data_IF_408158473886
#
_entry.id   IF_408158473886
#
_cell.length_a   1.000
_cell.length_b   1.000
_cell.length_c   1.000
_cell.angle_alpha   90.00
_cell.angle_beta   90.00
_cell.angle_gamma   90.00
#
_symmetry.space_group_name_H-M   'P 1'
#
loop_
_entity.id
_entity.type
_entity.pdbx_description
1 polymer ?
#
# COMPACT_ATOMS: atom_id res chain seq x y z
N UNK A 1 8.34 12.45 -10.72
CA UNK A 1 7.32 11.90 -9.64
C UNK A 1 7.07 10.89 -10.84
N UNK A 2 6.86 9.59 -10.24
CA UNK A 2 6.27 8.26 -10.91
C UNK A 2 4.85 8.17 -11.37
N UNK A 3 3.93 8.76 -11.03
CA UNK A 3 2.67 8.79 -11.61
C UNK A 3 2.39 10.21 -11.66
N UNK A 4 1.16 10.61 -13.04
CA UNK A 4 0.72 12.01 -13.20
C UNK A 4 0.14 12.33 -12.07
N UNK A 5 -0.58 13.66 -11.98
CA UNK A 5 -1.28 13.91 -10.69
C UNK A 5 -2.82 14.10 -12.04
N UNK A 6 -3.67 13.73 -11.57
CA UNK A 6 -5.05 13.99 -11.97
C UNK A 6 -6.06 15.01 -11.85
N UNK A 7 -5.27 16.22 -11.54
CA UNK A 7 -6.12 17.34 -10.69
C UNK A 7 -7.44 17.11 -11.07
N UNK A 8 -8.49 16.85 -12.01
CA UNK A 8 -10.04 16.67 -11.95
C UNK A 8 -10.53 15.84 -10.79
N UNK A 9 -9.85 14.29 -11.26
CA UNK A 9 -9.65 13.64 -10.66
C UNK A 9 -9.82 13.33 -8.82
N UNK A 10 -8.67 13.99 -8.69
CA UNK A 10 -8.10 14.09 -7.33
C UNK A 10 -8.82 14.92 -6.74
N UNK A 11 -9.17 16.11 -7.03
CA UNK A 11 -10.09 17.02 -6.52
C UNK A 11 -11.28 16.71 -6.07
N UNK A 12 -11.89 15.50 -6.59
CA UNK A 12 -12.96 14.51 -6.41
C UNK A 12 -12.72 13.53 -5.12
N UNK A 13 -11.51 12.86 -5.28
CA UNK A 13 -11.28 12.17 -4.21
C UNK A 13 -10.92 13.39 -3.10
N UNK A 14 -10.19 14.26 -3.14
CA UNK A 14 -10.17 15.43 -1.88
C UNK A 14 -11.91 15.93 -1.27
N UNK A 15 -12.32 15.76 -2.40
CA UNK A 15 -13.83 15.96 -1.09
C UNK A 15 -14.46 15.12 -0.74
N UNK A 16 -14.65 14.05 -1.98
CA UNK A 16 -15.14 12.71 -0.51
C UNK A 16 -14.42 12.29 0.42
N UNK A 17 -13.05 12.58 0.66
CA UNK A 17 -12.32 12.47 1.66
C UNK A 17 -12.88 12.98 2.80
N UNK A 18 -13.17 15.02 2.37
CA UNK A 18 -13.36 15.49 3.73
C UNK A 18 -15.12 15.34 3.79
N UNK A 19 -16.12 15.32 2.49
CA UNK A 19 -17.43 15.05 3.66
C UNK A 19 -17.70 13.19 4.49
N UNK A 20 -16.56 12.63 3.96
CA UNK A 20 -16.66 11.14 4.89
C UNK A 20 -15.84 11.49 6.64
N UNK A 21 -14.97 12.44 6.02
CA UNK A 21 -14.09 12.92 7.39
C UNK A 21 -15.24 13.41 8.58
N UNK A 22 -15.73 14.28 7.92
CA UNK A 22 -16.83 14.97 8.75
C UNK A 22 -18.39 14.55 8.89
N UNK A 23 -18.53 13.60 8.07
CA UNK A 23 -19.54 12.65 8.46
C UNK A 23 -19.06 11.59 9.57
N UNK A 24 -17.71 11.47 9.90
CA UNK A 24 -16.91 10.79 11.04
C UNK A 24 -17.24 11.80 12.34
N UNK A 25 -17.70 12.57 12.61
CA UNK A 25 -17.26 13.76 13.48
C UNK A 25 -15.89 14.29 13.48
N UNK A 26 -14.96 14.23 12.70
CA UNK A 26 -13.61 14.70 12.75
C UNK A 26 -13.82 16.30 12.44
N UNK A 27 -13.16 17.02 12.72
CA UNK A 27 -12.48 18.13 12.61
C UNK A 27 -12.17 18.27 11.48
N UNK A 28 -12.83 18.96 10.36
CA UNK A 28 -12.67 19.30 9.14
C UNK A 28 -11.98 20.85 9.40
N UNK A 29 -12.10 21.44 9.58
CA UNK A 29 -11.73 23.07 9.53
C UNK A 29 -10.76 22.91 10.53
N UNK A 30 -10.12 24.82 10.19
CA UNK A 30 -9.16 25.22 11.09
C UNK A 30 -9.48 26.32 12.30
N UNK A 31 -11.36 26.42 12.32
CA UNK A 31 -11.93 27.05 13.33
C UNK A 31 -11.91 26.51 13.89
N UNK A 32 -11.90 27.22 15.48
CA UNK A 32 -12.28 26.87 16.82
C UNK A 32 -13.85 27.05 17.06
N UNK A 33 -14.37 27.88 16.63
CA UNK A 33 -15.85 28.33 17.04
C UNK A 33 -16.60 27.20 16.02
N UNK A 34 -17.70 26.94 16.23
CA UNK A 34 -18.68 25.92 15.96
C UNK A 34 -19.51 26.68 14.73
N UNK A 35 -19.68 27.92 15.09
CA UNK A 35 -20.39 28.61 13.45
C UNK A 35 -19.62 28.98 12.42
N UNK A 36 -18.31 29.35 12.76
CA UNK A 36 -17.37 29.57 11.25
C UNK A 36 -17.22 27.82 10.88
N UNK A 37 -16.81 26.76 11.71
CA UNK A 37 -16.80 25.51 11.12
C UNK A 37 -17.48 24.72 10.11
N UNK A 38 -19.31 25.34 10.55
CA UNK A 38 -20.51 24.95 10.67
C UNK A 38 -20.64 25.36 8.72
N UNK A 39 -20.33 26.92 8.50
CA UNK A 39 -20.59 27.55 7.42
C UNK A 39 -19.32 27.37 6.25
N UNK A 40 -18.01 27.20 6.75
CA UNK A 40 -17.37 26.09 6.21
C UNK A 40 -17.83 24.89 5.62
N UNK A 41 -18.21 24.08 6.15
CA UNK A 41 -18.65 22.66 6.00
C UNK A 41 -19.95 23.28 4.99
N UNK A 42 -20.61 23.67 4.96
CA UNK A 42 -21.96 23.86 4.13
C UNK A 42 -21.77 24.20 3.11
N UNK A 43 -20.45 25.24 2.95
CA UNK A 43 -20.04 25.67 1.58
C UNK A 43 -19.28 24.46 1.32
N UNK A 44 -18.40 23.51 1.38
CA UNK A 44 -17.60 22.31 0.66
C UNK A 44 -18.96 21.12 0.34
N UNK A 45 -19.99 21.65 0.85
CA UNK A 45 -21.27 20.33 0.58
C UNK A 45 -21.80 21.10 -0.96
N UNK A 46 -21.46 21.80 -1.31
CA UNK A 46 -22.14 22.62 -2.11
C UNK A 46 -20.71 22.28 -3.79
N UNK A 47 -19.77 21.84 -3.42
CA UNK A 47 -18.48 21.99 -4.28
C UNK A 47 -18.15 20.64 -4.57
N UNK A 48 -19.38 20.15 -4.79
CA UNK A 48 -19.08 18.40 -5.20
C UNK A 48 -18.28 18.45 -6.54
N UNK A 49 -18.46 19.14 -7.68
CA UNK A 49 -18.14 18.92 -9.00
C UNK A 49 -17.20 20.18 -9.58
N UNK A 50 -16.39 20.91 -8.20
CA UNK A 50 -15.87 22.22 -8.84
C UNK A 50 -14.45 21.63 -8.55
N UNK A 51 -13.88 21.30 -9.52
CA UNK A 51 -12.49 20.72 -8.84
C UNK A 51 -11.60 22.17 -8.27
N UNK A 52 -11.96 23.12 -9.08
CA UNK A 52 -10.73 24.62 -8.78
C UNK A 52 -11.11 24.94 -7.76
N UNK A 53 -12.56 25.22 -7.08
CA UNK A 53 -13.17 25.64 -6.13
C UNK A 53 -13.01 24.75 -5.00
N UNK A 54 -13.02 23.40 -5.05
CA UNK A 54 -12.39 22.37 -3.56
C UNK A 54 -10.98 22.71 -3.53
N UNK A 55 -10.26 23.05 -4.27
CA UNK A 55 -8.59 23.31 -4.14
C UNK A 55 -8.58 24.31 -3.40
N UNK A 56 -9.26 25.95 -3.33
CA UNK A 56 -9.14 26.74 -2.57
C UNK A 56 -10.24 26.70 -1.45
N UNK A 57 -10.95 26.05 -1.41
CA UNK A 57 -11.50 25.35 -0.03
C UNK A 57 -10.40 24.90 0.91
N UNK A 58 -9.52 23.95 0.34
CA UNK A 58 -8.72 23.24 1.07
C UNK A 58 -7.45 24.28 1.58
N UNK A 59 -7.34 25.32 0.81
CA UNK A 59 -6.50 26.16 1.10
C UNK A 59 -6.75 27.33 2.29
N UNK A 60 -7.83 27.43 1.87
CA UNK A 60 -8.66 28.64 3.15
C UNK A 60 -9.17 28.02 4.21
N UNK A 61 -10.00 26.71 4.50
CA UNK A 61 -10.74 26.22 5.47
C UNK A 61 -10.04 25.02 6.35
N UNK A 62 -9.03 24.27 5.42
CA UNK A 62 -8.47 22.77 5.89
C UNK A 62 -7.84 23.09 7.59
N UNK A 63 -8.03 22.06 8.18
CA UNK A 63 -7.71 21.78 9.44
C UNK A 63 -6.32 21.67 8.94
N UNK A 64 -5.06 21.80 9.59
CA UNK A 64 -3.30 21.56 9.27
C UNK A 64 -3.02 19.85 9.46
N UNK A 65 -3.84 19.41 10.36
CA UNK A 65 -3.43 18.51 10.73
C UNK A 65 -4.06 17.48 10.15
N UNK A 66 -5.09 17.78 9.37
CA UNK A 66 -5.95 16.79 8.81
C UNK A 66 -5.53 16.87 7.15
N UNK A 67 -4.78 17.77 6.82
CA UNK A 67 -4.40 18.40 5.21
C UNK A 67 -2.94 17.25 5.25
N UNK A 68 -2.06 16.79 5.80
CA UNK A 68 -1.12 16.18 5.84
C UNK A 68 -1.71 14.71 5.57
N UNK A 69 -2.50 14.32 6.28
CA UNK A 69 -3.16 13.16 6.85
C UNK A 69 -3.95 12.83 5.01
N UNK A 70 -4.69 13.49 4.60
CA UNK A 70 -5.39 13.69 3.23
C UNK A 70 -4.27 13.59 2.53
N UNK A 71 -3.20 14.47 2.11
CA UNK A 71 -2.22 14.45 1.17
C UNK A 71 -1.31 13.08 0.93
N UNK A 72 -1.55 12.40 2.16
CA UNK A 72 -0.68 11.44 2.03
C UNK A 72 -1.58 9.89 1.84
N UNK A 73 -3.38 10.27 1.90
CA UNK A 73 -4.10 9.11 1.52
C UNK A 73 -4.67 9.38 -0.40
N UNK A 74 -4.33 10.51 -0.51
CA UNK A 74 -4.56 11.13 -2.21
C UNK A 74 -3.19 10.60 -2.80
N UNK A 75 -2.22 10.89 -2.24
CA UNK A 75 -0.94 10.06 -2.77
C UNK A 75 -0.91 8.11 -3.04
N UNK A 76 -1.59 7.57 -1.68
CA UNK A 76 -1.98 6.09 -1.95
C UNK A 76 -3.19 5.79 -2.86
N UNK A 77 -4.15 6.92 -3.03
CA UNK A 77 -4.97 6.26 -4.31
C UNK A 77 -4.81 6.32 -5.53
N UNK A 78 -3.93 7.42 -5.69
CA UNK A 78 -3.32 7.92 -6.85
C UNK A 78 -2.78 6.63 -7.52
N UNK A 79 -1.61 6.23 -6.79
CA UNK A 79 -0.38 4.87 -7.22
C UNK A 79 -1.75 3.49 -7.14
N UNK A 80 -2.29 3.34 -6.23
CA UNK A 80 -3.33 2.22 -6.70
C UNK A 80 -4.22 2.50 -7.90
N UNK A 81 -4.28 3.66 -8.12
CA UNK A 81 -5.11 3.90 -9.39
C UNK A 81 -4.68 3.60 -10.53
N UNK A 82 -3.21 3.95 -10.97
CA UNK A 82 -2.44 3.57 -12.17
C UNK A 82 -2.00 2.08 -11.60
N UNK A 83 -1.69 1.48 -10.71
CA UNK A 83 -1.71 0.25 -10.41
C UNK A 83 -2.33 -0.85 -10.79
N UNK A 84 -4.02 -0.36 -10.45
CA UNK A 84 -4.78 -1.46 -11.41
C UNK A 84 -4.47 -1.44 -12.62
N UNK A 85 -4.11 -0.65 -13.64
CA UNK A 85 -4.08 -1.16 -14.93
C UNK A 85 -3.20 -2.37 -15.12
N UNK A 86 -1.79 -2.27 -14.65
CA UNK A 86 -1.06 -3.72 -14.96
C UNK A 86 -1.53 -4.68 -13.75
N UNK A 87 -1.49 -5.88 -14.07
CA UNK A 87 -1.54 -6.76 -12.96
C UNK A 87 -0.70 -7.37 -12.96
N UNK A 88 0.56 -6.84 -12.73
CA UNK A 88 1.37 -6.95 -12.41
C UNK A 88 2.37 -6.28 -11.03
N UNK A 89 1.85 -4.74 -11.32
CA UNK A 89 1.59 -4.01 -10.65
C UNK A 89 0.69 -3.95 -8.74
N UNK A 90 -0.18 -4.62 -9.63
CA UNK A 90 -1.24 -5.09 -8.37
C UNK A 90 -0.66 -5.48 -7.42
N UNK A 91 -1.84 -5.25 -6.13
CA UNK A 91 -1.04 -5.88 -4.67
C UNK A 91 -2.12 -6.40 -4.15
N UNK A 92 -1.70 -8.01 -3.74
CA UNK A 92 -3.18 -8.45 -2.82
C UNK A 92 -2.77 -8.09 -1.07
N UNK A 93 -3.71 -8.27 -0.53
CA UNK A 93 -3.80 -8.46 0.81
C UNK A 93 -3.84 -10.09 1.28
N UNK A 94 -3.30 -10.23 2.21
CA UNK A 94 -2.90 -11.75 2.87
C UNK A 94 -3.09 -11.55 4.51
N UNK A 95 -4.15 -12.17 4.73
CA UNK A 95 -3.55 -12.45 6.38
C UNK A 95 -2.90 -13.89 6.87
N UNK A 96 -1.94 -13.32 7.56
CA UNK A 96 -0.78 -14.78 8.07
C UNK A 96 -1.14 -14.97 9.68
N UNK A 97 -1.04 -15.84 10.35
CA UNK A 97 -0.78 -16.28 11.33
C UNK A 97 0.19 -15.44 12.36
N UNK A 98 -0.03 -14.98 13.29
CA UNK A 98 0.90 -13.95 14.04
C UNK A 98 3.07 -14.49 13.83
N UNK A 99 2.74 -15.70 14.56
CA UNK A 99 4.10 -16.72 14.35
C UNK A 99 4.67 -16.97 12.91
N UNK A 100 4.13 -16.79 11.90
CA UNK A 100 4.33 -17.04 10.38
C UNK A 100 5.13 -15.83 10.24
N UNK A 101 4.20 -14.72 10.42
CA UNK A 101 4.42 -12.79 10.18
C UNK A 101 5.26 -13.17 10.91
N UNK A 102 5.58 -12.88 12.07
CA UNK A 102 7.25 -12.67 12.74
C UNK A 102 8.05 -13.24 12.47
N UNK A 103 8.05 -14.42 12.26
CA UNK A 103 9.65 -15.65 11.35
C UNK A 103 9.31 -14.85 10.05
N UNK A 104 8.61 -14.46 9.49
CA UNK A 104 8.80 -13.77 7.84
C UNK A 104 9.65 -12.55 7.85
N UNK A 105 8.94 -11.09 8.39
CA UNK A 105 9.27 -9.80 9.10
C UNK A 105 10.59 -10.27 9.45
N UNK A 106 10.86 -10.93 10.70
CA UNK A 106 12.26 -11.42 11.18
C UNK A 106 13.30 -11.64 9.96
N UNK A 107 13.06 -12.53 9.44
CA UNK A 107 14.05 -12.55 7.83
C UNK A 107 13.92 -11.74 7.03
N UNK A 108 12.60 -11.12 6.57
CA UNK A 108 13.39 -9.90 5.71
C UNK A 108 13.82 -8.58 6.55
N UNK A 109 13.42 -8.80 7.51
CA UNK A 109 14.09 -7.25 7.64
C UNK A 109 15.67 -7.77 8.35
N UNK A 110 16.55 -8.74 8.24
CA UNK A 110 17.67 -9.30 8.95
C UNK A 110 18.46 -9.50 7.24
N UNK A 111 17.24 -9.76 5.98
CA UNK A 111 18.27 -9.78 4.61
C UNK A 111 18.07 -8.15 4.26
N UNK A 112 17.49 -7.39 4.97
CA UNK A 112 17.55 -5.95 3.85
C UNK A 112 16.40 -6.19 2.84
N UNK A 113 15.28 -7.03 3.18
CA UNK A 113 14.56 -7.23 1.56
C UNK A 113 13.06 -6.88 2.15
N UNK A 114 12.11 -6.50 0.94
CA UNK A 114 10.67 -6.72 1.41
C UNK A 114 10.51 -8.24 1.60
N UNK A 115 8.70 -8.33 2.41
CA UNK A 115 8.57 -9.83 2.65
C UNK A 115 8.69 -9.96 0.99
N UNK A 116 7.80 -9.34 0.21
CA UNK A 116 7.57 -9.72 -0.99
C UNK A 116 8.62 -10.69 -1.97
N UNK A 117 9.80 -9.95 -1.38
CA UNK A 117 11.30 -10.16 -2.22
C UNK A 117 11.62 -11.70 -1.22
N UNK A 118 11.43 -11.57 0.03
CA UNK A 118 11.95 -12.61 0.68
C UNK A 118 10.85 -13.69 0.45
N UNK A 119 10.07 -13.77 0.34
CA UNK A 119 8.74 -14.71 -0.09
C UNK A 119 9.54 -15.77 -1.39
N UNK A 120 10.21 -14.74 -2.58
CA UNK A 120 10.53 -15.13 -3.60
C UNK A 120 12.26 -16.30 -3.49
N UNK A 121 12.51 -15.25 -2.54
CA UNK A 121 13.83 -16.24 -2.15
C UNK A 121 13.94 -17.68 -1.50
N UNK A 122 12.46 -17.40 -0.64
CA UNK A 122 12.23 -18.66 -0.15
C UNK A 122 11.67 -19.86 -0.46
N UNK A 123 11.14 -19.77 -1.88
CA UNK A 123 10.21 -20.45 -3.00
C UNK A 123 11.77 -20.98 -3.59
N UNK A 124 12.67 -20.14 -3.78
CA UNK A 124 13.82 -20.49 -4.57
C UNK A 124 14.78 -21.53 -4.35
N UNK A 125 15.06 -20.77 -2.79
CA UNK A 125 15.72 -21.68 -1.85
C UNK A 125 15.17 -23.14 -1.88
N UNK A 126 13.72 -23.39 -1.43
CA UNK A 126 13.25 -24.66 -1.23
C UNK A 126 13.02 -25.29 -2.51
N UNK A 127 12.77 -24.58 -3.63
CA UNK A 127 13.10 -25.42 -5.09
C UNK A 127 14.86 -26.20 -5.22
N UNK A 128 15.20 -25.46 -4.41
CA UNK A 128 16.68 -25.89 -4.53
C UNK A 128 16.83 -27.14 -3.78
N UNK A 129 16.42 -26.87 -2.73
CA UNK A 129 16.97 -28.15 -1.63
C UNK A 129 16.32 -29.35 -2.29
N UNK A 130 15.40 -29.03 -2.94
CA UNK A 130 14.22 -30.51 -2.95
C UNK A 130 15.30 -30.92 -4.58
N UNK A 131 16.10 -30.21 -5.60
CA UNK A 131 17.25 -30.82 -6.95
C UNK A 131 18.23 -30.75 -6.18
N UNK A 132 18.75 -30.51 -5.11
CA UNK A 132 19.89 -30.95 -4.78
C UNK A 132 20.21 -32.06 -3.71
N UNK A 133 18.94 -32.30 -2.90
CA UNK A 133 18.88 -33.80 -2.71
C UNK A 133 18.59 -34.95 -3.45
N UNK A 134 17.44 -34.75 -4.58
CA UNK A 134 17.80 -35.43 -5.76
C UNK A 134 18.93 -35.74 -6.30
N UNK A 135 20.16 -34.52 -6.41
CA UNK A 135 21.61 -34.98 -7.17
C UNK A 135 22.55 -35.35 -6.46
N UNK A 136 22.03 -35.07 -5.09
CA UNK A 136 23.01 -35.84 -4.08
C UNK A 136 22.48 -37.22 -4.07
N UNK A 137 21.56 -37.87 -3.73
CA UNK A 137 20.55 -39.53 -3.97
C UNK A 137 21.59 -39.99 -5.20
N UNK A 138 21.35 -39.52 -6.46
CA UNK A 138 21.58 -40.05 -7.25
C UNK A 138 23.62 -40.28 -7.67
N UNK A 139 23.98 -38.73 -7.09
CA UNK A 139 25.56 -38.80 -6.94
C UNK A 139 26.15 -40.35 -6.28
N UNK A 140 25.28 -40.06 -4.85
CA UNK A 140 25.44 -41.56 -3.94
C UNK A 140 25.18 -43.07 -4.54
N UNK A 141 23.96 -43.30 -5.32
CA UNK A 141 24.26 -44.51 -6.06
C UNK A 141 25.03 -44.47 -6.94
N UNK A 142 25.25 -43.30 -7.77
CA UNK A 142 26.49 -43.62 -8.78
C UNK A 142 27.77 -44.24 -8.11
N UNK A 143 28.28 -43.46 -7.31
CA UNK A 143 29.07 -44.16 -6.64
C UNK A 143 29.27 -46.07 -5.49
N UNK A 144 27.90 -46.06 -5.47
CA UNK A 144 27.92 -47.10 -4.88
C UNK A 144 27.77 -48.32 -5.64
N UNK A 145 27.11 -47.80 -7.07
CA UNK A 145 27.56 -48.69 -8.22
C UNK A 145 28.66 -49.10 -8.25
N UNK A 146 29.56 -48.07 -8.95
CA UNK A 146 30.96 -48.41 -8.93
C UNK A 146 31.72 -48.82 -8.24
N UNK A 147 31.57 -48.52 -6.94
CA UNK A 147 32.73 -49.93 -5.57
C UNK A 147 31.89 -50.98 -5.57
N UNK A 148 30.95 -50.55 -5.99
CA UNK A 148 30.37 -52.71 -5.68
C UNK A 148 30.57 -53.79 -7.15
N UNK A 149 31.13 -53.26 -7.64
CA UNK A 149 31.40 -53.52 -9.21
C UNK A 149 32.74 -54.98 -9.44
N UNK A 150 33.37 -55.15 -7.96
CA UNK A 150 34.07 -56.46 -8.12
C UNK A 150 32.93 -57.45 -7.26
#
# INVERSE_FOLDING_TARGET
MKYQQLENLESGWKWKYLVKKHREGELITRYVEASAAKEAVDLLLTLENEPVRVNAWIEEHMNPALLNRMKQTIRARRKRHFNAEHQHTRKKSIDLEFIVWQRLAGLAQRRGKTLSETIVQLIEDAEHKEKYASKMSTLKQDLQALLGKE
#
